data_IF_685220964861
#
_entry.id   IF_685220964861
#
_cell.length_a   1.000
_cell.length_b   1.000
_cell.length_c   1.000
_cell.angle_alpha   90.00
_cell.angle_beta   90.00
_cell.angle_gamma   90.00
#
_symmetry.space_group_name_H-M   'P 1'
#
loop_
_entity.id
_entity.type
_entity.pdbx_description
1 polymer ?
#
# COMPACT_ATOMS: atom_id res chain seq x y z
N UNK A 1 22.67 -31.07 -67.86
CA UNK A 1 22.08 -29.72 -67.76
C UNK A 1 22.03 -28.88 -66.21
N UNK A 2 22.46 -28.33 -65.73
CA UNK A 2 22.07 -27.67 -64.68
C UNK A 2 21.03 -26.48 -64.70
N UNK A 3 19.80 -26.73 -64.32
CA UNK A 3 19.29 -25.52 -64.56
C UNK A 3 19.67 -24.18 -63.50
N UNK A 4 19.91 -23.20 -64.63
CA UNK A 4 19.71 -22.13 -63.58
C UNK A 4 18.61 -21.57 -62.98
N UNK A 5 18.62 -21.82 -61.43
CA UNK A 5 17.60 -21.11 -60.94
C UNK A 5 17.15 -20.16 -61.02
N UNK A 6 15.63 -19.84 -61.27
CA UNK A 6 14.95 -18.78 -61.45
C UNK A 6 15.23 -17.73 -60.53
N UNK A 7 15.44 -16.70 -61.13
CA UNK A 7 16.01 -15.40 -60.30
C UNK A 7 14.68 -15.25 -58.91
N UNK A 8 13.11 -15.45 -59.25
CA UNK A 8 12.47 -15.65 -58.61
C UNK A 8 12.82 -16.76 -57.09
N UNK A 9 13.30 -17.66 -57.23
CA UNK A 9 13.61 -18.66 -56.69
C UNK A 9 15.07 -18.30 -55.71
N UNK A 10 15.85 -17.78 -56.49
CA UNK A 10 16.64 -16.74 -55.55
C UNK A 10 16.39 -15.95 -54.51
N UNK A 11 15.84 -15.35 -55.04
CA UNK A 11 15.22 -14.25 -54.30
C UNK A 11 14.19 -14.57 -52.93
N UNK A 12 13.15 -15.58 -53.48
CA UNK A 12 12.43 -16.63 -51.91
C UNK A 12 13.27 -17.01 -51.22
N UNK A 13 14.51 -17.70 -51.92
CA UNK A 13 15.69 -18.41 -50.92
C UNK A 13 16.30 -17.23 -50.29
N UNK A 14 16.83 -16.36 -50.50
CA UNK A 14 17.04 -15.42 -49.69
C UNK A 14 16.34 -14.81 -48.84
N UNK A 15 14.94 -14.28 -49.14
CA UNK A 15 13.97 -13.72 -48.11
C UNK A 15 14.29 -14.49 -47.12
N UNK A 16 13.54 -15.82 -47.18
CA UNK A 16 13.94 -16.89 -46.20
C UNK A 16 14.73 -17.00 -45.39
N UNK A 17 15.74 -17.22 -45.81
CA UNK A 17 16.97 -17.00 -45.23
C UNK A 17 17.13 -15.67 -44.34
N UNK A 18 17.08 -14.63 -44.94
CA UNK A 18 16.53 -13.19 -43.66
C UNK A 18 15.88 -13.41 -42.86
N UNK A 19 14.90 -13.80 -43.03
CA UNK A 19 13.49 -14.18 -42.04
C UNK A 19 14.02 -15.13 -41.08
N UNK A 20 14.72 -15.98 -41.12
CA UNK A 20 15.03 -17.14 -39.91
C UNK A 20 16.16 -16.44 -39.09
N UNK A 21 16.77 -15.58 -39.63
CA UNK A 21 17.60 -14.87 -38.91
C UNK A 21 16.59 -13.79 -37.71
N UNK A 22 15.77 -13.07 -38.22
CA UNK A 22 15.04 -12.40 -37.89
C UNK A 22 14.45 -12.95 -36.17
N UNK A 23 15.08 -13.03 -35.06
CA UNK A 23 14.14 -13.15 -33.96
C UNK A 23 12.94 -11.97 -33.95
N UNK A 24 11.75 -12.42 -33.73
CA UNK A 24 10.70 -11.23 -33.77
C UNK A 24 10.04 -10.86 -32.19
N UNK A 25 9.58 -12.29 -31.27
CA UNK A 25 8.94 -12.27 -29.95
C UNK A 25 9.02 -13.99 -29.79
N UNK A 26 9.80 -14.14 -28.38
CA UNK A 26 10.07 -15.07 -27.80
C UNK A 26 9.38 -15.43 -26.68
N UNK A 27 9.22 -16.50 -26.23
CA UNK A 27 8.24 -16.89 -24.80
C UNK A 27 10.02 -17.41 -24.10
N UNK A 28 9.87 -17.04 -22.60
CA UNK A 28 11.53 -17.23 -22.07
C UNK A 28 10.53 -17.60 -20.38
N UNK A 29 11.80 -17.82 -19.78
CA UNK A 29 11.49 -18.32 -18.68
C UNK A 29 12.59 -17.20 -17.82
N UNK A 30 12.42 -16.87 -16.55
CA UNK A 30 13.69 -16.20 -15.56
C UNK A 30 13.84 -17.25 -14.89
N UNK A 31 15.27 -17.20 -15.16
CA UNK A 31 16.42 -17.53 -14.37
C UNK A 31 17.10 -17.08 -13.19
N UNK A 32 17.22 -15.73 -13.37
CA UNK A 32 17.76 -14.68 -12.57
C UNK A 32 17.10 -13.36 -12.31
N UNK A 33 16.95 -13.01 -11.57
CA UNK A 33 16.51 -11.33 -11.46
C UNK A 33 17.49 -10.45 -10.88
N UNK A 34 17.44 -9.23 -11.43
CA UNK A 34 18.52 -8.13 -11.50
C UNK A 34 17.80 -6.82 -10.96
N UNK A 35 17.04 -6.98 -9.51
CA UNK A 35 16.28 -6.05 -9.43
C UNK A 35 17.45 -4.38 -8.83
N UNK A 36 17.32 -3.38 -9.08
CA UNK A 36 17.90 -2.06 -8.43
C UNK A 36 17.60 -1.62 -6.69
N UNK A 37 18.43 -2.46 -6.24
CA UNK A 37 17.73 -2.76 -4.95
C UNK A 37 18.54 -2.10 -4.01
N UNK A 38 19.84 -1.65 -4.12
CA UNK A 38 20.27 -0.29 -2.82
C UNK A 38 20.82 0.90 -4.07
N UNK A 39 20.85 2.22 -3.70
CA UNK A 39 21.42 3.20 -4.03
C UNK A 39 22.37 3.00 -4.80
N UNK A 40 22.83 1.96 -4.43
CA UNK A 40 24.74 2.12 -4.94
C UNK A 40 24.62 0.98 -5.68
N UNK A 41 24.23 -0.26 -6.42
CA UNK A 41 24.02 -0.59 -7.03
C UNK A 41 24.05 -0.48 -8.55
N UNK A 42 24.88 -0.72 -9.67
CA UNK A 42 24.75 -0.85 -10.78
C UNK A 42 23.21 -1.52 -11.90
N UNK A 43 22.37 -2.27 -11.04
CA UNK A 43 21.75 -2.82 -11.99
C UNK A 43 20.47 -1.47 -12.13
N UNK A 44 19.83 -2.14 -13.43
CA UNK A 44 18.90 -1.13 -13.71
C UNK A 44 17.54 -2.24 -14.27
N UNK A 45 16.84 -2.96 -13.97
CA UNK A 45 15.78 -3.37 -13.81
C UNK A 45 16.01 -4.31 -14.85
N UNK A 46 16.73 -5.60 -14.89
CA UNK A 46 17.05 -6.68 -15.90
C UNK A 46 16.64 -8.27 -15.50
N UNK A 47 16.49 -9.15 -16.08
CA UNK A 47 16.70 -10.25 -15.89
C UNK A 47 17.40 -11.16 -16.35
N UNK A 48 18.00 -12.36 -16.04
CA UNK A 48 18.51 -13.68 -16.69
C UNK A 48 17.32 -14.11 -16.83
N UNK A 49 17.56 -14.61 -18.55
CA UNK A 49 15.91 -15.56 -19.44
C UNK A 49 17.12 -16.18 -20.11
N UNK A 50 16.24 -17.84 -19.62
CA UNK A 50 16.01 -19.29 -20.36
C UNK A 50 14.78 -18.88 -21.62
N UNK A 51 15.17 -18.76 -22.97
CA UNK A 51 14.93 -18.89 -24.08
C UNK A 51 13.73 -20.11 -23.80
N UNK A 52 12.40 -20.41 -24.58
CA UNK A 52 11.67 -22.08 -24.26
C UNK A 52 12.20 -22.20 -25.42
N UNK A 53 12.13 -22.42 -27.19
CA UNK A 53 12.06 -23.15 -27.86
C UNK A 53 13.64 -23.60 -28.20
N UNK A 54 14.67 -22.34 -28.27
CA UNK A 54 16.31 -23.19 -28.42
C UNK A 54 16.90 -23.44 -26.75
N UNK A 55 16.27 -23.28 -25.69
CA UNK A 55 17.04 -23.35 -24.48
C UNK A 55 18.49 -22.47 -24.56
N UNK A 56 18.54 -21.38 -25.07
CA UNK A 56 19.64 -20.07 -24.98
C UNK A 56 19.46 -19.28 -23.62
N UNK A 57 20.57 -18.94 -22.70
CA UNK A 57 20.10 -18.17 -21.15
C UNK A 57 20.85 -16.75 -22.59
N UNK A 58 20.06 -15.37 -22.23
CA UNK A 58 20.21 -14.68 -22.32
C UNK A 58 20.18 -13.45 -21.09
N UNK A 59 21.24 -12.88 -21.09
CA UNK A 59 21.68 -12.27 -19.36
C UNK A 59 21.56 -10.86 -20.07
N UNK A 60 20.78 -10.21 -18.20
CA UNK A 60 21.03 -8.54 -18.17
C UNK A 60 19.83 -8.41 -19.12
N UNK A 61 19.06 -8.98 -19.71
CA UNK A 61 17.80 -8.33 -20.61
C UNK A 61 17.14 -7.69 -19.92
N UNK A 62 16.73 -6.41 -19.98
CA UNK A 62 16.42 -5.18 -19.42
C UNK A 62 14.72 -5.64 -19.76
N UNK A 63 14.18 -4.45 -18.56
CA UNK A 63 12.88 -4.69 -18.48
C UNK A 63 12.02 -4.02 -19.03
N UNK A 64 11.04 -3.99 -19.75
CA UNK A 64 10.13 -2.93 -20.18
C UNK A 64 9.24 -2.35 -18.91
N UNK A 65 8.87 -1.05 -18.80
CA UNK A 65 8.12 -0.21 -17.71
C UNK A 65 6.63 0.51 -18.11
N UNK A 66 5.87 0.63 -17.95
CA UNK A 66 4.70 1.61 -18.31
C UNK A 66 4.78 2.77 -18.07
N UNK A 67 5.91 3.26 -16.77
CA UNK A 67 6.31 4.77 -16.79
C UNK A 67 7.55 4.28 -15.95
N UNK A 68 8.17 5.21 -16.08
CA UNK A 68 9.92 5.33 -15.26
C UNK A 68 9.05 6.10 -13.81
N UNK A 69 9.48 5.16 -12.83
CA UNK A 69 9.05 5.08 -11.98
C UNK A 69 8.29 3.83 -10.89
N UNK A 70 8.03 2.95 -12.14
CA UNK A 70 7.10 1.97 -11.71
C UNK A 70 7.97 0.63 -11.91
N UNK A 71 8.09 -0.06 -10.50
CA UNK A 71 8.80 -1.40 -10.51
C UNK A 71 7.93 -2.11 -9.82
N UNK A 72 8.22 -3.38 -10.81
CA UNK A 72 7.44 -4.77 -10.40
C UNK A 72 8.28 -5.40 -11.84
N UNK A 73 9.77 -6.28 -10.64
CA UNK A 73 10.16 -6.98 -11.55
C UNK A 73 9.60 -8.29 -11.83
N UNK A 74 10.08 -9.25 -12.64
CA UNK A 74 10.04 -10.29 -12.98
C UNK A 74 10.53 -10.94 -11.74
N UNK A 75 9.83 -12.25 -10.92
CA UNK A 75 10.33 -13.39 -10.27
C UNK A 75 10.93 -14.61 -10.95
N UNK A 76 12.06 -15.26 -10.77
CA UNK A 76 12.72 -16.16 -10.96
C UNK A 76 11.82 -17.49 -11.16
N UNK A 77 11.64 -17.78 -12.36
CA UNK A 77 10.71 -19.26 -12.83
C UNK A 77 8.83 -18.14 -13.45
N UNK A 78 9.20 -17.16 -13.85
CA UNK A 78 8.06 -16.66 -13.63
C UNK A 78 8.10 -16.90 -15.40
N UNK A 79 7.34 -16.66 -16.54
CA UNK A 79 6.96 -16.70 -18.11
C UNK A 79 7.03 -15.32 -18.48
N UNK A 80 8.00 -15.18 -19.46
CA UNK A 80 7.75 -13.74 -19.96
C UNK A 80 7.97 -13.51 -21.38
N UNK A 81 7.50 -12.43 -22.14
CA UNK A 81 7.54 -12.03 -23.80
C UNK A 81 8.64 -11.08 -23.54
N UNK A 82 9.67 -11.87 -24.75
CA UNK A 82 11.00 -11.37 -25.03
C UNK A 82 10.92 -10.52 -26.51
N UNK A 83 10.57 -9.52 -26.41
CA UNK A 83 10.95 -8.98 -27.88
C UNK A 83 12.25 -8.36 -28.31
N UNK A 84 12.91 -8.62 -29.66
CA UNK A 84 14.06 -8.53 -29.98
C UNK A 84 14.23 -7.20 -30.86
N UNK A 85 15.12 -6.12 -30.70
CA UNK A 85 14.99 -4.78 -31.18
C UNK A 85 15.78 -4.75 -32.66
N UNK A 86 14.74 -4.99 -33.67
CA UNK A 86 15.43 -5.01 -34.92
C UNK A 86 15.56 -6.26 -35.07
N UNK A 87 14.87 -7.28 -34.43
CA UNK A 87 14.97 -8.55 -35.25
C UNK A 87 16.38 -9.16 -34.34
N UNK A 88 16.80 -8.00 -33.77
CA UNK A 88 18.79 -9.13 -33.01
C UNK A 88 18.60 -9.75 -31.89
N UNK A 89 18.87 -11.35 -32.00
CA UNK A 89 19.28 -11.58 -30.47
C UNK A 89 19.83 -10.90 -29.80
N UNK A 90 21.04 -10.57 -29.76
CA UNK A 90 21.68 -9.37 -29.09
C UNK A 90 21.09 -8.07 -28.47
N UNK A 91 20.07 -7.98 -28.91
CA UNK A 91 19.06 -6.59 -28.11
C UNK A 91 17.66 -7.14 -27.91
N UNK A 92 17.68 -7.85 -26.52
CA UNK A 92 16.45 -8.55 -26.07
C UNK A 92 15.60 -7.44 -25.21
N UNK A 93 14.60 -7.42 -25.45
CA UNK A 93 13.91 -6.95 -23.78
C UNK A 93 12.56 -7.81 -23.25
N UNK A 94 12.37 -7.72 -22.44
CA UNK A 94 11.26 -8.43 -21.63
C UNK A 94 9.98 -7.31 -21.73
N UNK A 95 8.77 -7.92 -22.64
CA UNK A 95 8.10 -6.22 -23.03
C UNK A 95 6.53 -7.24 -22.35
N UNK A 96 6.69 -8.39 -21.71
CA UNK A 96 5.78 -8.94 -20.33
C UNK A 96 5.63 -9.63 -19.39
N UNK A 97 4.78 -10.12 -18.77
CA UNK A 97 4.78 -11.03 -18.12
C UNK A 97 3.47 -12.09 -18.67
N UNK A 98 3.24 -12.94 -18.48
CA UNK A 98 2.13 -14.15 -19.28
C UNK A 98 2.04 -15.01 -17.63
N UNK A 99 0.40 -15.33 -17.96
CA UNK A 99 0.08 -16.44 -16.58
C UNK A 99 -0.09 -17.38 -17.51
N UNK A 100 0.07 -18.76 -16.59
CA UNK A 100 0.51 -20.23 -16.63
C UNK A 100 -0.39 -20.84 -15.82
N UNK A 101 -0.21 -22.29 -16.29
CA UNK A 101 -0.98 -23.43 -15.71
C UNK A 101 -0.58 -23.55 -14.02
N UNK A 102 0.65 -22.87 -13.79
CA UNK A 102 1.13 -22.51 -12.30
C UNK A 102 0.77 -21.25 -11.72
N UNK A 103 1.07 -20.34 -12.19
CA UNK A 103 0.99 -18.99 -12.49
C UNK A 103 -0.58 -18.58 -12.57
N UNK A 104 -1.54 -18.96 -12.19
CA UNK A 104 -2.66 -18.41 -12.64
C UNK A 104 -2.59 -16.95 -12.08
N UNK A 105 -3.67 -16.35 -12.87
CA UNK A 105 -4.33 -15.19 -12.86
C UNK A 105 -5.39 -15.11 -10.89
N UNK A 106 -5.32 -13.73 -10.56
CA UNK A 106 -6.64 -14.17 -9.66
C UNK A 106 -8.18 -14.08 -9.97
N UNK A 107 -8.50 -14.50 -9.32
CA UNK A 107 -9.99 -14.01 -10.03
C UNK A 107 -10.66 -13.19 -10.18
N UNK A 108 -11.29 -12.83 -11.47
CA UNK A 108 -11.43 -11.39 -11.11
C UNK A 108 -12.91 -11.42 -12.49
N UNK A 109 -13.85 -10.28 -12.59
CA UNK A 109 -14.46 -10.07 -13.43
C UNK A 109 -14.01 -8.98 -14.55
N UNK A 110 -14.66 -8.43 -15.21
CA UNK A 110 -14.43 -7.61 -16.87
C UNK A 110 -14.02 -6.43 -15.93
N UNK A 111 -14.85 -6.20 -14.95
CA UNK A 111 -15.06 -4.51 -14.68
C UNK A 111 -14.00 -4.23 -13.04
N UNK A 112 -13.26 -5.50 -12.87
CA UNK A 112 -12.45 -5.58 -11.62
C UNK A 112 -11.01 -5.52 -11.80
N UNK A 113 -10.37 -4.66 -11.36
CA UNK A 113 -8.75 -4.01 -11.22
C UNK A 113 -8.50 -5.16 -9.87
N UNK A 114 -7.81 -6.34 -9.96
CA UNK A 114 -7.70 -7.17 -8.74
C UNK A 114 -6.06 -7.24 -8.95
N UNK A 115 -5.13 -6.98 -7.62
CA UNK A 115 -4.31 -7.49 -7.27
C UNK A 115 -3.85 -7.96 -5.92
N UNK A 116 -3.25 -9.57 -6.21
CA UNK A 116 -2.69 -10.39 -5.64
C UNK A 116 -1.44 -10.23 -5.50
N UNK A 117 -0.60 -10.41 -4.10
CA UNK A 117 0.79 -10.38 -4.77
C UNK A 117 1.14 -11.77 -4.27
N UNK A 118 1.89 -12.35 -5.55
CA UNK A 118 2.10 -13.68 -5.79
C UNK A 118 3.44 -14.26 -5.10
N UNK A 119 4.12 -13.30 -4.79
CA UNK A 119 5.55 -13.26 -3.88
C UNK A 119 5.44 -14.29 -2.54
N UNK A 120 6.16 -15.13 -2.59
CA UNK A 120 6.48 -15.99 -1.61
C UNK A 120 7.29 -15.30 -0.75
N UNK A 121 7.16 -15.82 0.87
CA UNK A 121 7.61 -15.19 1.82
C UNK A 121 9.08 -15.59 2.03
N UNK A 122 9.91 -16.11 1.17
CA UNK A 122 11.18 -16.24 1.37
C UNK A 122 12.25 -15.15 0.63
N UNK A 123 11.45 -13.59 0.23
CA UNK A 123 12.16 -12.95 -0.07
C UNK A 123 12.35 -11.74 1.48
N UNK A 124 11.38 -11.78 2.27
CA UNK A 124 10.99 -11.22 3.25
C UNK A 124 10.60 -9.53 3.24
N UNK A 125 10.35 -9.17 1.88
CA UNK A 125 10.02 -7.94 1.44
C UNK A 125 8.81 -7.79 1.02
N UNK A 126 7.54 -8.13 1.36
CA UNK A 126 6.52 -7.52 0.49
C UNK A 126 6.12 -6.26 0.52
N UNK A 127 5.66 -5.41 -0.24
CA UNK A 127 4.76 -4.13 -0.50
C UNK A 127 4.77 -3.98 -1.41
N UNK A 128 3.48 -3.40 -1.35
CA UNK A 128 3.13 -1.41 -2.26
C UNK A 128 2.96 -0.29 -1.21
N UNK A 129 4.02 -0.08 -2.95
CA UNK A 129 4.30 1.66 -1.99
C UNK A 129 4.54 2.90 -3.14
N UNK A 130 4.04 3.84 -2.59
CA UNK A 130 3.83 5.25 -3.61
C UNK A 130 4.08 6.49 -2.77
N UNK A 131 5.11 6.76 -3.43
CA UNK A 131 5.89 7.64 -2.76
C UNK A 131 5.58 8.93 -3.78
N UNK A 132 5.48 10.42 -3.37
CA UNK A 132 5.54 11.51 -4.07
C UNK A 132 6.99 12.75 -4.04
N UNK A 133 7.41 13.27 -4.95
CA UNK A 133 8.78 14.00 -4.58
C UNK A 133 8.66 15.26 -3.31
N UNK A 134 7.02 15.26 -2.70
CA UNK A 134 7.25 16.46 -1.48
C UNK A 134 7.44 14.99 -0.42
N UNK A 135 7.87 13.92 -0.53
CA UNK A 135 7.86 13.15 0.62
C UNK A 135 6.70 12.28 1.37
N UNK A 136 5.24 13.03 0.55
CA UNK A 136 4.27 12.06 0.97
C UNK A 136 4.35 10.86 0.52
N UNK A 137 3.90 9.09 1.64
CA UNK A 137 4.05 8.71 0.80
C UNK A 137 2.39 7.53 1.54
N UNK A 138 2.48 6.42 1.06
CA UNK A 138 1.73 5.49 1.06
C UNK A 138 2.36 3.66 1.09
N UNK A 139 2.08 3.36 2.37
CA UNK A 139 2.73 1.70 2.25
C UNK A 139 1.82 0.96 2.53
N UNK A 140 1.86 -0.29 2.15
CA UNK A 140 1.17 -1.62 2.23
C UNK A 140 2.47 -2.52 2.72
N UNK A 141 2.20 -3.31 3.94
CA UNK A 141 3.24 -4.40 3.79
C UNK A 141 2.20 -5.48 4.29
N UNK A 142 2.87 -6.90 4.30
CA UNK A 142 2.28 -7.53 5.30
C UNK A 142 1.40 -7.58 6.79
N UNK A 143 2.57 -6.86 7.55
CA UNK A 143 2.17 -6.15 9.03
C UNK A 143 1.52 -5.29 9.09
N UNK A 144 1.15 -4.25 8.14
CA UNK A 144 0.84 -2.85 8.46
C UNK A 144 0.45 -1.77 7.46
N UNK A 145 -0.23 -1.30 7.17
CA UNK A 145 -0.25 -0.07 6.02
C UNK A 145 -0.28 1.74 7.12
N UNK A 146 0.38 1.94 6.21
CA UNK A 146 0.79 3.35 6.59
C UNK A 146 0.92 4.25 5.60
N UNK A 147 0.47 5.38 6.06
CA UNK A 147 0.36 6.97 5.30
C UNK A 147 0.79 7.69 6.33
N UNK A 148 1.90 8.47 5.82
CA UNK A 148 2.67 9.67 5.71
C UNK A 148 2.55 10.65 4.60
N UNK A 149 1.90 12.02 4.98
CA UNK A 149 1.24 13.41 4.40
C UNK A 149 2.45 14.40 5.71
N UNK A 150 3.01 14.76 5.08
CA UNK A 150 4.04 15.63 6.21
C UNK A 150 3.94 15.29 7.44
N UNK A 151 3.88 15.61 8.46
CA UNK A 151 3.97 15.26 9.62
C UNK A 151 2.48 14.82 10.39
N UNK A 152 1.39 14.49 9.52
CA UNK A 152 0.77 13.74 10.34
C UNK A 152 0.89 12.23 9.16
N UNK A 153 0.68 10.69 10.58
CA UNK A 153 0.91 9.84 10.00
C UNK A 153 -0.30 8.85 10.43
N UNK A 154 -0.99 8.06 9.79
CA UNK A 154 -1.77 6.99 9.83
C UNK A 154 -0.99 5.67 9.68
N UNK A 155 -1.54 4.92 10.74
CA UNK A 155 -0.23 3.53 11.15
C UNK A 155 -1.86 2.81 11.47
N UNK A 156 -1.92 1.47 9.98
CA UNK A 156 -3.22 0.32 10.54
C UNK A 156 -1.77 -0.76 10.60
N UNK A 157 -1.94 -1.46 11.80
CA UNK A 157 -1.42 -3.00 12.49
C UNK A 157 -1.96 -4.19 11.92
N UNK A 158 -1.58 -5.37 12.16
CA UNK A 158 -2.43 -6.17 11.62
C UNK A 158 -2.56 -6.82 12.88
N UNK A 159 -2.21 -6.98 14.12
CA UNK A 159 -2.08 -6.75 15.32
C UNK A 159 -3.35 -6.48 16.05
N UNK A 160 -4.07 -5.07 15.25
CA UNK A 160 -5.14 -4.57 15.61
C UNK A 160 -5.09 -3.57 15.88
N UNK A 161 -3.71 -2.61 16.02
CA UNK A 161 -3.50 -1.05 16.53
C UNK A 161 -4.18 -0.28 15.60
N UNK A 162 -4.54 0.68 15.46
CA UNK A 162 -4.56 1.94 14.84
C UNK A 162 -4.13 3.17 15.65
N UNK A 163 -3.04 4.06 14.85
CA UNK A 163 -2.73 4.97 15.43
C UNK A 163 -2.74 6.17 14.30
N UNK A 164 -3.09 7.35 15.06
CA UNK A 164 -3.12 8.65 13.77
C UNK A 164 -2.51 10.03 15.01
N UNK A 165 -1.45 10.30 14.49
CA UNK A 165 -0.42 11.20 14.99
C UNK A 165 -0.66 12.40 14.27
N UNK A 166 -0.89 13.73 14.33
CA UNK A 166 -1.12 15.25 13.73
C UNK A 166 -0.04 16.14 14.55
N UNK A 167 0.50 16.57 13.90
CA UNK A 167 1.41 17.99 14.43
C UNK A 167 0.93 19.16 14.55
N UNK A 168 -0.70 18.96 13.79
CA UNK A 168 -1.73 19.78 13.66
C UNK A 168 -3.18 19.73 14.18
N UNK A 169 -4.30 20.14 13.35
CA UNK A 169 -5.78 20.19 14.40
C UNK A 169 -5.82 18.55 13.93
N UNK A 170 -6.77 17.87 14.33
CA UNK A 170 -7.20 16.57 14.20
C UNK A 170 -9.09 17.35 14.30
N UNK A 171 -9.86 17.48 13.42
CA UNK A 171 -11.13 17.98 13.27
C UNK A 171 -12.37 16.43 12.67
N UNK A 172 -12.68 15.79 13.62
CA UNK A 172 -13.98 15.17 13.53
C UNK A 172 -15.07 15.17 13.77
N UNK A 173 -15.88 15.15 12.30
CA UNK A 173 -17.39 15.57 12.30
C UNK A 173 -18.14 14.32 11.90
N UNK A 174 -19.31 14.26 12.32
CA UNK A 174 -20.46 13.05 12.01
C UNK A 174 -21.75 14.27 11.75
N UNK A 175 -22.21 13.87 10.62
CA UNK A 175 -23.55 14.65 9.81
C UNK A 175 -24.68 13.81 10.85
N UNK A 176 -24.55 12.59 11.25
CA UNK A 176 -25.43 12.02 12.01
C UNK A 176 -24.52 11.80 13.42
N UNK A 177 -25.01 10.42 13.94
CA UNK A 177 -24.53 9.89 15.50
C UNK A 177 -22.83 10.01 14.99
N UNK A 178 -22.67 9.75 16.24
CA UNK A 178 -21.09 9.31 16.60
C UNK A 178 -20.73 8.45 17.76
N UNK A 179 -20.15 7.44 17.80
CA UNK A 179 -19.91 6.77 19.09
C UNK A 179 -18.23 6.24 19.26
N UNK A 180 -18.27 6.50 20.13
CA UNK A 180 -16.67 5.84 21.01
C UNK A 180 -16.76 5.27 22.08
N UNK A 181 -16.31 3.83 21.80
CA UNK A 181 -16.37 2.86 22.63
C UNK A 181 -15.10 1.85 22.82
N UNK A 182 -15.04 1.77 24.02
CA UNK A 182 -13.49 1.51 24.70
C UNK A 182 -14.31 -0.36 25.56
N UNK A 183 -13.63 -1.32 25.10
CA UNK A 183 -13.69 -2.71 25.90
C UNK A 183 -12.86 -2.50 27.26
N UNK A 184 -11.65 -1.59 27.04
CA UNK A 184 -10.79 -1.11 28.52
C UNK A 184 -10.91 0.48 29.09
N UNK A 185 -10.21 0.97 28.79
CA UNK A 185 -10.29 2.39 29.18
C UNK A 185 -9.80 3.22 27.99
N UNK A 186 -10.88 4.53 28.31
CA UNK A 186 -10.75 5.52 27.40
C UNK A 186 -10.65 6.39 28.03
N UNK A 187 -9.32 7.24 27.28
CA UNK A 187 -8.74 8.16 27.92
C UNK A 187 -8.53 9.69 26.92
N UNK A 188 -9.27 10.49 27.98
CA UNK A 188 -9.48 12.45 27.29
C UNK A 188 -8.11 13.04 27.89
N UNK A 189 -7.36 13.65 27.33
CA UNK A 189 -6.77 14.59 27.56
C UNK A 189 -6.39 15.91 26.84
N UNK A 190 -6.31 17.09 27.30
CA UNK A 190 -6.45 18.20 26.78
C UNK A 190 -5.16 18.80 27.82
N UNK A 191 -4.43 19.76 26.69
CA UNK A 191 -3.37 20.51 27.45
C UNK A 191 -3.88 21.70 27.73
N UNK A 192 -5.39 22.32 27.29
CA UNK A 192 -5.75 23.70 27.91
C UNK A 192 -6.71 23.46 28.13
N UNK A 193 -7.98 23.12 27.77
CA UNK A 193 -9.15 23.17 27.68
C UNK A 193 -9.86 21.90 26.95
N UNK A 194 -10.67 21.21 27.71
CA UNK A 194 -11.84 20.43 27.80
C UNK A 194 -13.41 20.84 27.63
N UNK A 195 -14.23 21.12 26.43
CA UNK A 195 -15.34 21.21 26.44
C UNK A 195 -16.45 20.26 26.27
N UNK A 196 -17.22 19.83 26.39
CA UNK A 196 -18.42 19.13 26.42
C UNK A 196 -19.69 19.59 26.25
N UNK A 197 -20.05 19.97 25.47
CA UNK A 197 -21.48 20.62 25.51
C UNK A 197 -22.64 19.63 24.60
N UNK A 198 -23.36 19.46 25.31
CA UNK A 198 -25.37 18.92 24.44
C UNK A 198 -25.97 19.97 24.67
N UNK A 199 -26.77 20.04 23.49
CA UNK A 199 -28.11 21.06 23.54
C UNK A 199 -29.25 20.48 24.36
N UNK A 200 -29.29 19.01 24.65
CA UNK A 200 -30.90 18.43 24.88
C UNK A 200 -30.20 17.91 26.54
N UNK A 201 -28.91 17.17 26.67
CA UNK A 201 -28.37 16.04 27.58
C UNK A 201 -27.26 16.02 27.50
N UNK A 202 -26.08 15.93 28.63
CA UNK A 202 -25.21 15.22 28.72
C UNK A 202 -24.93 13.88 30.16
N UNK A 203 -25.14 13.10 29.85
CA UNK A 203 -25.00 11.64 30.83
C UNK A 203 -23.81 11.43 31.55
N UNK A 204 -23.15 11.59 32.58
CA UNK A 204 -22.12 10.71 33.08
C UNK A 204 -22.28 9.88 34.16
N UNK A 205 -22.36 8.36 33.61
CA UNK A 205 -22.58 7.44 34.71
C UNK A 205 -21.31 6.31 35.48
N UNK A 206 -20.95 5.94 35.97
CA UNK A 206 -20.24 4.85 36.29
C UNK A 206 -20.59 4.22 37.65
N UNK A 207 -19.68 3.22 38.10
CA UNK A 207 -19.83 2.93 39.57
C UNK A 207 -18.81 4.07 40.79
N UNK A 208 -18.17 5.01 40.21
CA UNK A 208 -17.83 6.13 41.04
C UNK A 208 -17.53 6.91 39.61
N UNK A 209 -17.84 8.32 40.44
CA UNK A 209 -17.34 9.43 39.35
C UNK A 209 -16.78 10.74 40.72
N UNK A 210 -15.43 10.76 39.76
CA UNK A 210 -14.89 11.92 40.81
C UNK A 210 -14.48 12.78 39.78
N UNK A 211 -15.02 14.04 40.45
CA UNK A 211 -14.64 15.77 39.54
C UNK A 211 -13.34 16.72 40.98
N UNK A 212 -12.03 16.66 40.46
CA UNK A 212 -11.39 17.20 41.00
C UNK A 212 -10.94 18.60 40.82
N UNK A 213 -10.49 19.52 40.75
CA UNK A 213 -10.46 20.76 40.41
C UNK A 213 -9.29 21.57 41.79
N UNK A 214 -8.44 21.91 40.88
CA UNK A 214 -7.19 22.54 41.89
C UNK A 214 -7.56 23.94 42.18
N UNK A 215 -8.34 24.84 41.62
CA UNK A 215 -8.89 26.07 42.02
C UNK A 215 -10.41 26.15 42.38
N UNK A 216 -11.45 25.44 41.74
CA UNK A 216 -13.21 25.65 41.63
C UNK A 216 -13.60 24.70 41.17
N UNK A 217 -14.61 23.63 41.51
CA UNK A 217 -15.74 23.30 40.49
C UNK A 217 -16.74 24.08 40.85
N UNK A 218 -17.56 24.25 39.73
CA UNK A 218 -19.04 24.74 40.00
C UNK A 218 -20.04 24.32 39.01
N UNK A 219 -21.19 23.95 39.98
CA UNK A 219 -22.30 23.10 39.26
C UNK A 219 -23.68 24.26 39.28
N UNK A 220 -23.86 24.75 38.12
CA UNK A 220 -24.96 25.69 38.60
C UNK A 220 -26.10 24.66 37.25
N UNK A 221 -27.53 25.00 37.90
CA UNK A 221 -28.49 24.23 37.13
C UNK A 221 -29.34 26.12 37.06
N UNK A 222 -30.04 25.92 35.81
CA UNK A 222 -30.86 27.10 35.50
C UNK A 222 -31.93 26.87 36.05
N UNK A 223 -32.70 25.89 36.85
CA UNK A 223 -33.96 25.67 37.32
C UNK A 223 -33.55 25.16 38.79
N UNK A 224 -32.56 24.58 38.71
CA UNK A 224 -32.44 23.30 39.99
C UNK A 224 -31.03 22.49 39.79
N UNK A 225 -30.13 22.57 41.09
CA UNK A 225 -29.15 21.66 41.23
C UNK A 225 -29.46 20.87 42.32
N UNK A 226 -29.37 19.50 42.18
CA UNK A 226 -29.74 18.28 42.80
C UNK A 226 -28.60 17.13 43.38
N UNK A 227 -28.53 17.58 44.33
CA UNK A 227 -27.53 16.02 44.86
C UNK A 227 -28.13 15.17 45.74
N UNK A 228 -28.42 13.88 45.32
CA UNK A 228 -29.18 12.78 45.96
C UNK A 228 -28.43 12.00 46.36
N UNK A 229 -28.19 10.61 47.25
CA UNK A 229 -27.51 10.19 47.46
C UNK A 229 -28.10 9.25 49.12
N UNK A 230 -27.78 8.11 49.84
CA UNK A 230 -27.78 8.03 50.93
C UNK A 230 -27.09 8.77 52.36
N UNK A 231 -25.78 9.08 51.71
CA UNK A 231 -25.45 10.18 52.31
C UNK A 231 -24.61 10.82 51.34
N UNK A 232 -24.59 12.90 51.88
CA UNK A 232 -24.19 13.69 51.36
C UNK A 232 -23.75 14.18 52.48
N UNK A 233 -21.65 14.23 51.96
CA UNK A 233 -21.08 15.07 53.04
C UNK A 233 -20.80 16.06 52.01
N UNK A 234 -20.52 17.37 52.95
CA UNK A 234 -20.20 18.37 53.05
C UNK A 234 -19.08 18.89 53.29
N UNK A 235 -18.09 19.39 53.18
CA UNK A 235 -16.83 19.63 54.48
C UNK A 235 -16.36 21.15 53.87
N UNK A 236 -15.56 21.78 54.56
CA UNK A 236 -15.59 23.39 54.15
C UNK A 236 -16.40 24.20 55.21
N UNK A 237 -16.46 25.75 54.92
CA UNK A 237 -17.18 26.15 54.75
C UNK A 237 -18.30 26.42 54.04
N UNK A 238 -19.37 26.49 54.40
CA UNK A 238 -20.90 26.39 53.46
C UNK A 238 -21.05 27.77 53.70
N UNK A 239 -21.80 28.23 52.51
CA UNK A 239 -22.38 29.35 52.57
C UNK A 239 -23.51 29.46 51.63
N UNK A 240 -24.78 29.86 52.28
CA UNK A 240 -26.17 29.57 51.72
C UNK A 240 -26.40 31.35 50.98
N UNK A 241 -26.43 31.32 50.11
CA UNK A 241 -27.37 32.71 49.12
C UNK A 241 -28.71 32.80 49.24
N UNK A 242 -29.53 33.54 49.67
CA UNK A 242 -30.95 33.41 48.30
C UNK A 242 -30.82 33.43 47.38
N UNK A 243 -30.89 33.39 46.18
CA UNK A 243 -31.29 33.78 44.62
C UNK A 243 -32.14 34.83 44.71
#
# INVERSE_FOLDING_TARGET
>A
MTATPDIVELIRAVVRNELRTMHVTELGVVSKARPHASAGDKENYACDVMLRDIGLELKGVPVATQRIGHVAIPNVGDLVLIGFVHGDIQNPVIVGRLHNNVDRPPVAKDEEWVYVCPDDKKSGVRRAHFAFPNGNKATLTDDKFVLEMGATRLTIRNGGDIELASAANVDIKAGGDMTLEAGGKLELKAGSSLAVEAQTSAKLQGLSVSIKAQTSAEVQGGAAASLKGPLVAIGGNVSFSPS
#
